data_IF_552463542820
#
_entry.id   IF_552463542820
#
_cell.length_a   1.000
_cell.length_b   1.000
_cell.length_c   1.000
_cell.angle_alpha   90.00
_cell.angle_beta   90.00
_cell.angle_gamma   90.00
#
_symmetry.space_group_name_H-M   'P 1'
#
loop_
_entity.id
_entity.type
_entity.pdbx_description
1 polymer ?
#
# COMPACT_ATOMS: atom_id res chain seq x y z
N UNK A 1 31.37 -37.77 -52.66
CA UNK A 1 32.63 -37.61 -53.31
C UNK A 1 32.95 -35.98 -53.85
N UNK A 2 33.65 -35.18 -53.94
CA UNK A 2 34.41 -33.67 -54.53
C UNK A 2 33.04 -32.67 -54.29
N UNK A 3 33.60 -31.66 -53.82
CA UNK A 3 34.16 -30.43 -53.45
C UNK A 3 33.29 -29.60 -54.18
N UNK A 4 33.60 -28.19 -54.53
CA UNK A 4 34.31 -27.12 -53.62
C UNK A 4 33.93 -25.86 -53.69
N UNK A 5 34.09 -24.88 -53.35
CA UNK A 5 34.14 -24.27 -52.05
C UNK A 5 33.90 -22.91 -51.38
N UNK A 6 33.84 -22.24 -49.93
CA UNK A 6 33.85 -21.19 -49.62
C UNK A 6 34.25 -20.24 -49.87
N UNK A 7 33.94 -18.91 -50.05
CA UNK A 7 34.49 -17.43 -50.25
C UNK A 7 33.67 -16.72 -49.41
N UNK A 8 34.73 -16.52 -47.95
CA UNK A 8 34.55 -15.52 -47.07
C UNK A 8 34.78 -14.06 -47.58
N UNK A 9 34.35 -13.30 -47.38
CA UNK A 9 34.80 -11.85 -47.69
C UNK A 9 35.04 -10.88 -46.47
N UNK A 10 35.91 -10.68 -46.02
CA UNK A 10 36.53 -10.06 -45.16
C UNK A 10 36.56 -8.57 -45.38
N UNK A 11 36.04 -7.18 -45.11
CA UNK A 11 36.45 -6.48 -44.71
C UNK A 11 37.03 -5.58 -43.65
N UNK A 12 37.75 -4.72 -43.57
CA UNK A 12 38.25 -4.70 -42.49
C UNK A 12 38.04 -3.10 -41.99
N UNK A 13 37.99 -2.80 -40.96
CA UNK A 13 37.14 -1.62 -40.24
C UNK A 13 37.86 -0.34 -40.39
N UNK A 14 37.33 0.83 -41.16
CA UNK A 14 38.19 2.25 -40.60
C UNK A 14 37.60 2.89 -39.29
N UNK A 15 38.80 3.22 -39.01
CA UNK A 15 39.12 3.95 -37.45
C UNK A 15 39.43 5.61 -38.07
N UNK A 16 38.86 6.69 -37.59
CA UNK A 16 39.66 7.90 -36.89
C UNK A 16 38.78 8.52 -36.73
N UNK A 17 39.08 9.31 -35.35
CA UNK A 17 38.70 10.38 -34.53
C UNK A 17 40.09 11.15 -34.50
N UNK A 18 39.85 12.22 -34.93
CA UNK A 18 40.07 13.32 -33.55
C UNK A 18 39.27 14.68 -33.31
N UNK A 19 39.93 15.14 -32.64
CA UNK A 19 39.59 15.86 -31.34
C UNK A 19 39.37 17.57 -31.83
N UNK A 20 39.70 18.52 -31.14
CA UNK A 20 38.80 18.80 -30.15
C UNK A 20 38.78 20.19 -30.64
N UNK A 21 37.57 20.70 -29.34
CA UNK A 21 37.49 22.09 -29.92
C UNK A 21 37.02 22.83 -28.01
N UNK A 22 38.14 23.63 -27.75
CA UNK A 22 37.75 24.20 -26.46
C UNK A 22 36.83 25.42 -26.23
N UNK A 23 36.20 25.18 -24.95
CA UNK A 23 36.24 26.38 -24.43
C UNK A 23 36.11 26.56 -22.83
N UNK A 24 36.71 26.85 -21.87
CA UNK A 24 36.42 27.56 -20.86
C UNK A 24 35.41 26.95 -19.71
N UNK A 25 36.30 26.37 -18.67
CA UNK A 25 35.97 26.66 -17.02
C UNK A 25 35.26 27.37 -16.74
N UNK A 26 34.64 27.76 -16.28
CA UNK A 26 34.10 28.91 -15.26
C UNK A 26 33.99 28.30 -13.89
N UNK A 27 34.62 29.30 -13.36
CA UNK A 27 34.50 28.73 -11.82
C UNK A 27 33.55 28.70 -10.66
N UNK A 28 33.39 27.86 -10.04
CA UNK A 28 32.12 28.08 -8.89
C UNK A 28 32.49 29.09 -8.38
N UNK A 29 31.15 29.94 -7.82
CA UNK A 29 31.11 30.58 -7.00
C UNK A 29 30.69 30.51 -5.51
N UNK A 30 31.64 30.33 -4.49
CA UNK A 30 31.48 30.03 -3.28
C UNK A 30 30.30 30.87 -2.69
N UNK A 31 29.00 30.50 -2.22
CA UNK A 31 28.27 31.13 -1.98
C UNK A 31 28.29 31.05 -0.63
N UNK A 32 28.83 31.92 0.71
CA UNK A 32 28.93 31.75 2.16
C UNK A 32 27.12 31.49 2.59
N UNK A 33 27.61 30.43 3.83
CA UNK A 33 26.61 30.47 4.21
C UNK A 33 25.31 31.91 5.20
N UNK A 34 24.18 32.23 4.59
CA UNK A 34 23.08 32.92 5.52
C UNK A 34 21.74 32.67 5.50
N UNK A 35 21.33 32.26 6.71
CA UNK A 35 19.82 32.49 6.80
C UNK A 35 19.03 31.86 5.98
N UNK A 36 18.51 30.84 6.39
CA UNK A 36 16.89 30.35 7.01
C UNK A 36 15.82 31.22 6.11
N UNK A 37 15.28 30.72 5.52
CA UNK A 37 13.91 31.62 4.87
C UNK A 37 12.93 30.31 4.40
N UNK A 38 12.01 29.99 4.93
CA UNK A 38 11.49 28.81 4.73
C UNK A 38 10.60 28.58 3.53
N UNK A 39 11.27 27.66 2.83
CA UNK A 39 10.23 27.18 1.53
C UNK A 39 9.18 26.94 2.10
N UNK A 40 8.45 27.29 2.28
CA UNK A 40 6.57 26.27 2.47
C UNK A 40 6.27 25.68 0.99
N UNK A 41 6.75 24.42 0.71
CA UNK A 41 6.30 23.66 -0.02
C UNK A 41 4.60 23.78 0.13
N UNK A 42 4.10 24.26 -0.72
CA UNK A 42 2.26 24.16 -0.87
C UNK A 42 1.81 22.67 -1.45
N UNK A 43 1.76 21.40 0.03
CA UNK A 43 1.65 20.25 -0.21
C UNK A 43 -0.12 20.54 -0.40
N UNK A 44 -0.87 20.91 -1.42
CA UNK A 44 -1.84 20.80 -1.77
C UNK A 44 -3.17 19.91 -0.43
N UNK A 45 -4.04 20.92 0.29
CA UNK A 45 -4.89 20.65 1.18
C UNK A 45 -6.19 19.50 0.34
N UNK A 46 -5.75 18.39 0.32
CA UNK A 46 -6.49 17.01 0.59
C UNK A 46 -6.92 16.55 1.35
N UNK A 47 -5.45 16.54 2.51
CA UNK A 47 -6.03 15.94 3.62
C UNK A 47 -7.22 16.26 4.65
N UNK A 48 -7.10 17.64 3.91
CA UNK A 48 -7.83 18.50 4.76
C UNK A 48 -9.47 18.12 4.96
N UNK A 49 -9.84 17.66 3.80
CA UNK A 49 -11.56 17.23 3.20
C UNK A 49 -12.03 15.48 4.26
N UNK A 50 -10.88 15.09 3.99
CA UNK A 50 -11.36 13.99 5.10
C UNK A 50 -10.69 13.89 6.48
N UNK A 51 -11.50 14.15 7.45
CA UNK A 51 -11.42 14.34 8.71
C UNK A 51 -11.37 12.93 9.37
N UNK A 52 -11.29 11.70 8.51
CA UNK A 52 -11.31 10.29 9.36
C UNK A 52 -9.48 10.54 8.81
N UNK A 53 -9.12 10.78 8.13
CA UNK A 53 -7.36 10.39 7.71
C UNK A 53 -6.41 11.21 8.46
N UNK A 54 -7.24 12.29 9.17
CA UNK A 54 -6.15 13.34 10.25
C UNK A 54 -5.57 12.64 11.19
N UNK A 55 -4.04 12.49 11.55
CA UNK A 55 -3.56 12.06 12.58
C UNK A 55 -2.50 10.91 12.11
N UNK A 56 -1.24 10.15 12.30
CA UNK A 56 -0.85 9.71 12.54
C UNK A 56 -1.47 8.54 12.44
N UNK A 57 -1.77 8.11 14.00
CA UNK A 57 -2.41 6.78 14.28
C UNK A 57 -4.34 7.32 14.67
N UNK A 58 -5.18 6.64 14.05
CA UNK A 58 -6.35 6.66 13.72
C UNK A 58 -7.23 5.28 14.73
N UNK A 59 -7.89 6.07 15.69
CA UNK A 59 -9.01 4.57 16.38
C UNK A 59 -9.88 5.09 15.68
N UNK A 60 -10.60 3.50 14.80
CA UNK A 60 -11.66 3.42 14.11
C UNK A 60 -12.13 1.84 14.21
N UNK A 61 -13.58 2.19 13.78
CA UNK A 61 -14.31 0.59 13.32
C UNK A 61 -14.10 0.66 11.63
N UNK A 62 -14.19 -0.59 11.30
CA UNK A 62 -14.21 -0.57 9.60
C UNK A 62 -15.10 -1.38 9.60
N UNK A 63 -16.46 -0.77 8.98
CA UNK A 63 -17.45 -1.19 8.59
C UNK A 63 -17.70 -1.36 6.75
N UNK A 64 -17.45 -2.81 7.05
CA UNK A 64 -18.03 -3.44 5.53
C UNK A 64 -19.50 -3.06 4.60
N UNK A 65 -19.19 -2.99 3.19
CA UNK A 65 -20.34 -2.69 2.29
C UNK A 65 -21.28 -3.42 2.70
N UNK A 66 -21.36 -4.86 3.40
CA UNK A 66 -21.71 -6.37 3.66
C UNK A 66 -22.32 -6.17 5.17
N UNK A 67 -22.32 -4.48 5.30
CA UNK A 67 -22.82 -4.83 6.79
C UNK A 67 -22.39 -5.22 8.34
N UNK A 68 -20.75 -5.31 7.94
CA UNK A 68 -20.49 -5.68 9.31
C UNK A 68 -18.90 -5.09 10.05
N UNK A 69 -19.29 -5.12 11.07
CA UNK A 69 -17.92 -4.73 11.33
C UNK A 69 -16.88 -5.64 10.93
N UNK A 70 -15.55 -5.14 10.72
CA UNK A 70 -14.20 -5.93 10.75
C UNK A 70 -14.10 -6.40 12.07
N UNK A 71 -13.60 -7.71 12.41
CA UNK A 71 -13.15 -7.93 14.13
C UNK A 71 -12.00 -8.88 13.75
N UNK A 72 -10.89 -8.35 14.62
CA UNK A 72 -9.91 -9.30 14.68
C UNK A 72 -9.92 -10.11 15.92
N UNK A 73 -10.50 -11.32 16.47
CA UNK A 73 -10.33 -12.23 17.74
C UNK A 73 -9.26 -12.15 18.32
N UNK A 74 -9.17 -12.67 19.97
CA UNK A 74 -8.15 -12.95 20.80
C UNK A 74 -7.09 -14.07 19.92
N UNK A 75 -7.46 -15.07 19.57
CA UNK A 75 -6.58 -15.85 18.24
C UNK A 75 -6.15 -15.47 17.25
N UNK A 76 -6.21 -13.99 16.62
CA UNK A 76 -6.14 -13.41 15.49
C UNK A 76 -6.71 -14.67 14.55
N UNK A 77 -8.14 -15.16 14.78
CA UNK A 77 -9.01 -15.29 13.73
C UNK A 77 -9.66 -13.83 13.06
N UNK A 78 -9.79 -13.12 11.59
CA UNK A 78 -10.63 -11.75 11.07
C UNK A 78 -11.81 -12.73 10.93
N UNK A 79 -12.70 -12.10 11.08
CA UNK A 79 -14.25 -12.08 10.49
C UNK A 79 -15.09 -10.86 10.74
N UNK A 80 -16.19 -11.11 10.42
CA UNK A 80 -17.07 -9.84 10.26
C UNK A 80 -17.87 -10.15 11.73
N UNK A 81 -18.28 -9.14 12.71
CA UNK A 81 -19.52 -8.88 13.28
C UNK A 81 -20.62 -7.89 13.51
N UNK A 82 -21.63 -7.87 13.82
CA UNK A 82 -22.97 -6.97 13.32
C UNK A 82 -22.94 -6.06 15.10
N UNK A 83 -22.46 -6.79 15.99
CA UNK A 83 -22.32 -6.02 17.18
C UNK A 83 -21.81 -4.90 17.30
N UNK A 84 -21.95 -3.42 17.66
CA UNK A 84 -21.49 -2.28 17.20
C UNK A 84 -20.39 -2.29 18.63
N UNK A 85 -20.78 -3.11 20.26
CA UNK A 85 -20.33 -2.81 21.06
C UNK A 85 -18.73 -4.08 21.04
N UNK A 86 -18.64 -4.45 20.34
CA UNK A 86 -17.71 -5.69 20.10
C UNK A 86 -16.27 -5.18 20.30
N UNK A 87 -15.64 -5.46 21.80
CA UNK A 87 -14.10 -4.39 21.55
C UNK A 87 -12.83 -5.54 20.73
N UNK A 88 -13.77 -6.07 19.95
CA UNK A 88 -12.68 -6.83 18.95
C UNK A 88 -12.22 -6.35 17.88
N UNK A 89 -13.66 -5.47 17.19
CA UNK A 89 -13.45 -4.61 16.27
C UNK A 89 -13.11 -3.11 16.24
N UNK A 90 -12.65 -2.12 17.70
CA UNK A 90 -12.27 -1.35 17.71
C UNK A 90 -10.44 -1.49 16.64
N UNK A 91 -10.12 -0.95 16.11
CA UNK A 91 -8.81 -1.30 15.32
C UNK A 91 -8.04 0.69 15.85
N UNK A 92 -6.63 0.40 15.66
CA UNK A 92 -5.66 1.33 15.01
C UNK A 92 -5.08 1.13 13.74
N UNK A 93 -5.52 1.96 13.29
CA UNK A 93 -4.68 2.12 11.62
C UNK A 93 -3.61 3.40 12.09
N UNK A 94 -2.14 2.64 11.29
CA UNK A 94 -1.08 3.73 11.29
C UNK A 94 -0.39 4.02 10.63
N UNK A 95 -0.46 4.68 9.38
CA UNK A 95 0.42 4.62 8.48
C UNK A 95 1.90 4.38 8.90
N UNK A 96 2.50 3.38 8.04
CA UNK A 96 3.52 3.14 7.84
C UNK A 96 4.58 3.43 6.36
N UNK A 97 4.13 3.87 5.85
CA UNK A 97 3.79 4.56 4.21
C UNK A 97 3.57 5.28 3.84
N UNK A 98 3.90 5.96 2.78
CA UNK A 98 2.65 6.71 1.99
C UNK A 98 1.68 6.37 1.09
N UNK A 99 0.50 6.52 1.60
CA UNK A 99 -0.58 5.38 0.89
C UNK A 99 -0.56 4.10 1.62
N UNK A 100 0.48 3.34 3.05
CA UNK A 100 0.29 2.39 3.12
C UNK A 100 0.31 2.32 4.86
N UNK A 101 -0.68 1.22 5.19
CA UNK A 101 -1.40 1.50 6.94
C UNK A 101 -0.68 -0.13 7.47
N UNK A 102 -0.70 0.67 8.41
CA UNK A 102 -0.67 -1.18 9.60
C UNK A 102 -2.29 -0.96 10.23
N UNK A 103 -3.09 -2.08 10.52
CA UNK A 103 -4.08 -1.84 11.25
C UNK A 103 -3.95 -2.82 12.15
N UNK A 104 -4.15 -2.77 13.62
CA UNK A 104 -4.15 -3.33 14.87
C UNK A 104 -5.35 -3.38 15.29
N UNK A 105 -5.59 -4.69 16.07
CA UNK A 105 -7.43 -4.71 16.75
C UNK A 105 -6.41 -4.49 18.42
N UNK A 106 -7.24 -3.41 18.62
CA UNK A 106 -6.74 -2.84 20.04
C UNK A 106 -6.98 -4.33 21.76
N UNK A 107 -8.04 -4.75 21.35
CA UNK A 107 -8.29 -5.67 22.60
C UNK A 107 -7.63 -6.90 22.00
N UNK A 108 -7.07 -7.72 20.50
CA UNK A 108 -6.18 -8.67 20.69
C UNK A 108 -4.95 -8.47 20.56
N UNK A 109 -4.43 -7.09 20.39
CA UNK A 109 -2.99 -7.06 19.32
C UNK A 109 -2.17 -7.39 18.45
N UNK A 110 -3.23 -8.14 17.52
CA UNK A 110 -3.01 -8.72 16.57
C UNK A 110 -3.09 -7.31 15.46
N UNK A 111 -1.96 -7.61 13.85
CA UNK A 111 -2.33 -6.77 13.32
C UNK A 111 -3.17 -7.64 12.26
N UNK A 112 -3.85 -6.93 11.22
CA UNK A 112 -4.35 -7.39 10.19
C UNK A 112 -3.94 -7.53 9.13
N UNK A 113 -3.73 -9.14 8.55
CA UNK A 113 -2.80 -9.70 8.10
C UNK A 113 -3.18 -10.10 6.50
N UNK A 114 -2.65 -10.20 5.44
CA UNK A 114 -2.82 -10.81 4.54
C UNK A 114 -1.45 -11.98 3.47
N UNK A 115 -1.74 -13.17 4.22
CA UNK A 115 -0.93 -14.38 3.93
C UNK A 115 -0.50 -14.47 2.79
N UNK A 116 1.02 -14.88 1.86
CA UNK A 116 1.18 -14.89 0.76
C UNK A 116 -0.05 -15.58 0.20
N UNK A 117 -0.45 -16.81 0.35
CA UNK A 117 -1.61 -17.59 -0.05
C UNK A 117 -2.89 -17.04 -0.36
N UNK A 118 -3.11 -15.81 0.40
CA UNK A 118 -4.12 -14.97 0.70
C UNK A 118 -5.25 -15.42 1.39
N UNK A 119 -4.63 -16.16 2.44
CA UNK A 119 -5.31 -15.98 3.70
C UNK A 119 -5.62 -15.04 4.67
N UNK A 120 -6.67 -14.05 4.96
CA UNK A 120 -7.05 -12.94 5.65
C UNK A 120 -6.91 -13.59 7.25
N UNK A 121 -5.57 -13.33 8.17
CA UNK A 121 -5.78 -13.28 9.38
C UNK A 121 -4.96 -12.30 10.63
N UNK A 122 -5.02 -12.30 11.84
CA UNK A 122 -4.45 -11.69 12.65
C UNK A 122 -3.03 -11.91 12.58
N UNK A 123 -2.08 -11.19 12.96
CA UNK A 123 -0.57 -11.90 12.77
C UNK A 123 -0.55 -10.74 14.34
N UNK A 124 0.33 -11.75 15.19
CA UNK A 124 0.77 -11.30 16.69
C UNK A 124 2.48 -10.48 16.55
N UNK A 125 2.84 -10.34 15.26
CA UNK A 125 4.12 -9.10 14.92
C UNK A 125 3.91 -8.81 14.05
N UNK A 126 3.98 -7.39 13.59
CA UNK A 126 4.16 -6.88 12.41
C UNK A 126 5.19 -7.07 11.46
N UNK A 127 4.33 -7.11 10.17
CA UNK A 127 5.15 -7.98 9.27
C UNK A 127 5.10 -7.58 7.47
N UNK A 128 5.84 -7.79 6.86
CA UNK A 128 5.35 -7.81 5.33
C UNK A 128 3.49 -8.58 5.28
N UNK A 129 3.21 -9.04 5.38
CA UNK A 129 1.81 -9.24 5.36
C UNK A 129 1.13 -8.37 6.27
N UNK A 130 1.70 -7.66 7.04
CA UNK A 130 0.22 -6.56 8.22
C UNK A 130 0.51 -5.14 6.50
N UNK A 131 1.38 -4.79 5.68
CA UNK A 131 1.83 -3.80 5.40
C UNK A 131 0.07 -3.51 4.43
N UNK A 132 -0.60 -2.92 4.41
CA UNK A 132 -1.92 -2.63 3.89
C UNK A 132 -1.70 -1.25 2.87
N UNK A 133 -2.02 -1.70 1.75
CA UNK A 133 -2.34 -0.28 0.49
C UNK A 133 -3.56 0.09 1.32
N UNK A 134 -3.88 1.48 1.66
CA UNK A 134 -5.13 1.99 1.82
C UNK A 134 -5.67 3.07 0.47
N UNK A 135 -6.68 2.82 -0.20
CA UNK A 135 -7.10 3.83 -1.22
C UNK A 135 -8.55 3.99 -0.79
N UNK A 136 -8.89 5.49 -0.85
CA UNK A 136 -10.54 5.29 -1.17
C UNK A 136 -11.38 5.80 -2.26
N UNK A 137 -12.16 4.94 -2.62
CA UNK A 137 -12.82 4.59 -4.36
C UNK A 137 -14.11 5.58 -4.08
N UNK A 138 -14.78 5.19 -4.97
CA UNK A 138 -15.06 6.67 -5.82
C UNK A 138 -16.82 6.66 -5.10
N UNK A 139 -16.83 5.40 -4.57
CA UNK A 139 -18.59 5.31 -3.52
C UNK A 139 -17.58 5.75 -2.22
N UNK A 140 -16.36 6.28 -1.83
CA UNK A 140 -16.51 6.72 -1.04
C UNK A 140 -15.83 5.96 0.96
N UNK A 141 -15.71 4.67 0.01
CA UNK A 141 -15.17 3.48 1.23
C UNK A 141 -13.76 3.13 0.36
N UNK A 142 -13.08 2.89 1.74
CA UNK A 142 -12.13 2.70 1.59
C UNK A 142 -11.41 0.70 1.15
N UNK A 143 -10.46 0.58 0.47
CA UNK A 143 -10.17 -0.49 0.10
C UNK A 143 -9.01 -0.69 0.85
N UNK A 144 -8.43 -1.62 1.14
CA UNK A 144 -6.71 -2.22 2.19
C UNK A 144 -6.71 -3.43 1.11
N UNK A 145 -5.54 -3.33 0.02
CA UNK A 145 -4.71 -4.10 -0.53
C UNK A 145 -3.78 -4.63 0.36
N UNK A 146 -3.26 -5.68 -0.08
CA UNK A 146 -1.77 -6.35 0.54
C UNK A 146 -0.81 -5.61 -0.29
N UNK A 147 0.52 -4.73 0.15
CA UNK A 147 1.26 -3.70 -0.26
C UNK A 147 2.74 -5.05 -0.65
N UNK A 148 2.60 -6.26 -0.70
CA UNK A 148 3.41 -7.32 -0.64
C UNK A 148 3.55 -8.29 -1.71
N UNK A 149 2.04 -8.98 -1.16
CA UNK A 149 1.59 -10.35 -2.10
C UNK A 149 0.42 -9.62 -3.02
N UNK A 150 0.81 -10.10 -4.35
CA UNK A 150 -0.42 -10.25 -5.27
C UNK A 150 -0.54 -11.80 -5.74
N UNK A 151 -1.90 -11.87 -6.49
CA UNK A 151 -2.01 -13.31 -6.63
C UNK A 151 -2.13 -13.24 -8.61
N UNK A 152 -1.01 -13.34 -8.87
CA UNK A 152 -0.14 -13.05 -10.33
C UNK A 152 -0.02 -12.08 -10.52
N UNK A 153 -0.65 -10.57 -11.20
CA UNK A 153 -0.55 -9.46 -11.39
C UNK A 153 -1.38 -8.51 -10.87
N UNK A 154 -2.24 -9.57 -9.92
CA UNK A 154 -3.43 -8.87 -9.01
C UNK A 154 -3.60 -8.77 -7.72
N UNK A 155 -3.36 -7.54 -7.27
CA UNK A 155 -3.33 -7.27 -5.65
C UNK A 155 -4.78 -7.96 -5.31
N UNK A 156 -4.37 -8.67 -3.50
CA UNK A 156 -5.32 -9.25 -2.95
C UNK A 156 -5.54 -8.63 -1.99
N UNK A 157 -7.28 -8.14 -1.60
CA UNK A 157 -7.81 -7.39 -1.04
C UNK A 157 -8.10 -8.11 0.46
N UNK A 158 -8.05 -6.95 1.57
CA UNK A 158 -8.92 -7.04 2.85
C UNK A 158 -10.32 -7.56 2.30
N UNK A 159 -11.28 -8.41 2.34
CA UNK A 159 -12.79 -8.55 2.54
C UNK A 159 -13.44 -9.45 3.14
N UNK A 160 -14.97 -9.18 3.10
CA UNK A 160 -15.50 -9.98 3.96
C UNK A 160 -16.79 -10.27 2.60
N UNK A 161 -17.20 -11.60 2.91
CA UNK A 161 -18.46 -11.75 2.03
C UNK A 161 -19.88 -11.51 2.48
N UNK A 162 -20.92 -11.50 2.07
CA UNK A 162 -22.74 -11.47 2.23
C UNK A 162 -22.51 -11.86 3.98
N UNK A 163 -21.87 -13.25 4.12
CA UNK A 163 -22.30 -13.75 5.26
C UNK A 163 -21.12 -13.60 6.68
N UNK A 164 -20.57 -12.27 6.46
CA UNK A 164 -19.47 -11.61 7.23
C UNK A 164 -18.33 -12.64 7.47
N UNK A 165 -18.18 -13.55 6.56
CA UNK A 165 -16.75 -14.70 6.87
C UNK A 165 -15.47 -14.06 6.15
N UNK A 166 -14.31 -14.27 6.03
CA UNK A 166 -12.97 -13.29 5.40
C UNK A 166 -12.97 -14.18 3.99
N UNK A 167 -12.83 -13.14 3.30
CA UNK A 167 -12.28 -13.42 1.72
C UNK A 167 -11.19 -14.33 1.33
N UNK A 168 -10.38 -15.41 1.11
CA UNK A 168 -9.30 -15.59 0.57
C UNK A 168 -9.05 -14.16 -0.69
N UNK A 169 -7.59 -13.59 -0.79
CA UNK A 169 -7.19 -12.92 -1.08
C UNK A 169 -7.18 -12.61 -2.36
N UNK A 170 -6.82 -13.72 -3.09
CA UNK A 170 -6.41 -14.77 -4.17
C UNK A 170 -7.82 -14.41 -5.63
N UNK A 171 -9.41 -14.14 -4.13
CA UNK A 171 -10.95 -13.97 -5.27
C UNK A 171 -11.63 -13.01 -4.82
N UNK A 172 -10.66 -12.46 -4.47
CA UNK A 172 -10.88 -10.37 -4.09
C UNK A 172 -10.24 -9.40 -5.50
N UNK A 173 -11.24 -8.30 -5.50
CA UNK A 173 -10.79 -7.73 -6.70
C UNK A 173 -11.49 -5.90 -6.57
N UNK A 174 -10.59 -5.11 -6.38
CA UNK A 174 -11.10 -3.42 -6.55
C UNK A 174 -12.55 -3.38 -6.72
N UNK A 175 -12.93 -3.70 -7.59
CA UNK A 175 -14.11 -3.05 -7.80
C UNK A 175 -15.50 -4.16 -6.99
N UNK A 176 -15.07 -4.84 -6.49
CA UNK A 176 -15.92 -5.72 -5.43
C UNK A 176 -16.07 -5.19 -4.01
N UNK A 177 -17.15 -4.80 -3.94
CA UNK A 177 -17.86 -4.21 -2.80
C UNK A 177 -17.95 -5.23 -1.67
N UNK A 178 -17.56 -5.80 -1.79
CA UNK A 178 -16.80 -7.24 -0.38
C UNK A 178 -15.76 -6.82 0.38
N UNK A 179 -15.43 -6.00 -1.09
CA UNK A 179 -13.71 -5.47 -0.22
C UNK A 179 -13.60 -4.04 0.26
N UNK A 180 -14.96 -3.43 0.21
CA UNK A 180 -14.90 -2.07 0.40
C UNK A 180 -15.62 -2.06 2.48
N UNK A 181 -14.72 -1.09 2.96
CA UNK A 181 -15.10 -0.75 4.28
C UNK A 181 -14.66 0.71 4.67
N UNK A 182 -16.01 1.22 5.00
CA UNK A 182 -16.02 2.80 5.92
C UNK A 182 -15.23 2.87 6.94
N UNK A 183 -14.53 3.56 6.73
CA UNK A 183 -13.54 3.92 8.74
C UNK A 183 -14.63 4.86 9.27
N UNK A 184 -15.28 4.27 10.44
CA UNK A 184 -16.04 5.04 10.94
C UNK A 184 -15.22 5.38 12.42
N UNK A 185 -15.65 6.73 13.20
CA UNK A 185 -15.00 7.51 14.29
C UNK A 185 -15.21 6.85 15.46
N UNK A 186 -14.09 5.88 16.69
CA UNK A 186 -14.80 5.53 17.65
C UNK A 186 -15.05 6.86 18.78
N UNK A 187 -15.82 7.23 19.25
CA UNK A 187 -16.17 8.15 19.87
C UNK A 187 -15.82 7.93 21.24
N UNK A 188 -15.25 8.47 22.35
CA UNK A 188 -14.53 8.39 23.69
C UNK A 188 -16.20 7.82 24.54
N UNK A 189 -16.39 7.20 25.32
CA UNK A 189 -17.17 6.76 26.43
C UNK A 189 -16.89 7.84 27.41
#
# INVERSE_FOLDING_TARGET
SWTSPHFFVSYPPPSSSPTPLHASSARLPRATNVSSSSATVIGRHVRSSYKHLQGDVRRRKLFSYQKFFLRIGKEGKVNGTKSEDDPYSILEIKSVDVGVVAIRGLSSNHYLAIRKNGVLYGAREYGPDCRLIERIEENKYNTYASAEWLNKDKRMFVGLNAKGKPMKGKKTRRKNTATHFLPIVVQPR
#
